data_IF_403652821927
#
_entry.id   IF_403652821927
#
_cell.length_a   1.000
_cell.length_b   1.000
_cell.length_c   1.000
_cell.angle_alpha   90.00
_cell.angle_beta   90.00
_cell.angle_gamma   90.00
#
_symmetry.space_group_name_H-M   'P 1'
#
loop_
_entity.id
_entity.type
_entity.pdbx_description
1 polymer ?
#
# COMPACT_ATOMS: atom_id res chain seq x y z
N UNK A 1 -34.49 -4.08 -26.42
CA UNK A 1 -34.43 -2.64 -27.34
C UNK A 1 -32.60 -2.16 -27.27
N UNK A 2 -31.81 -3.12 -26.18
CA UNK A 2 -30.36 -2.51 -26.56
C UNK A 2 -29.32 -3.47 -27.20
N UNK A 3 -30.00 -4.67 -27.67
CA UNK A 3 -29.32 -5.87 -27.94
C UNK A 3 -28.98 -5.71 -29.74
N UNK A 4 -29.31 -4.78 -30.61
CA UNK A 4 -29.09 -4.93 -32.08
C UNK A 4 -28.48 -3.64 -32.30
N UNK A 5 -27.90 -2.51 -31.32
CA UNK A 5 -27.79 -1.45 -31.62
C UNK A 5 -25.69 -1.82 -31.16
N UNK A 6 -25.44 -3.15 -30.79
CA UNK A 6 -24.24 -3.39 -30.83
C UNK A 6 -23.72 -4.23 -31.54
N UNK A 7 -23.92 -4.26 -32.92
CA UNK A 7 -23.70 -5.56 -33.67
C UNK A 7 -22.79 -5.15 -35.03
N UNK A 8 -22.82 -3.59 -35.24
CA UNK A 8 -22.05 -2.77 -36.31
C UNK A 8 -20.26 -2.56 -35.94
N UNK A 9 -19.69 -3.08 -36.47
CA UNK A 9 -18.20 -2.98 -36.75
C UNK A 9 -18.21 -1.75 -36.77
N UNK A 10 -17.35 -0.84 -36.49
CA UNK A 10 -16.93 0.77 -36.95
C UNK A 10 -15.58 0.70 -37.90
N UNK A 11 -15.62 1.36 -39.20
CA UNK A 11 -14.73 1.54 -39.77
C UNK A 11 -13.21 1.44 -39.50
N UNK A 12 -12.46 0.43 -39.81
CA UNK A 12 -10.27 1.30 -38.88
C UNK A 12 -10.05 2.17 -39.49
N UNK A 13 -10.47 2.60 -40.45
CA UNK A 13 -9.94 4.19 -41.42
C UNK A 13 -10.25 5.51 -40.56
N UNK A 14 -10.78 5.22 -39.51
CA UNK A 14 -12.07 6.38 -38.42
C UNK A 14 -11.57 6.35 -37.05
N UNK A 15 -11.42 4.84 -36.58
CA UNK A 15 -11.35 4.29 -35.47
C UNK A 15 -9.83 4.13 -34.85
N UNK A 16 -9.07 5.31 -34.30
CA UNK A 16 -7.66 4.88 -34.13
C UNK A 16 -7.67 4.75 -32.66
N UNK A 17 -8.69 4.08 -31.96
CA UNK A 17 -8.63 4.31 -30.91
C UNK A 17 -8.19 2.66 -30.14
N UNK A 18 -8.23 1.77 -30.45
CA UNK A 18 -7.42 0.58 -30.51
C UNK A 18 -5.98 0.26 -30.81
N UNK A 19 -5.75 1.35 -31.60
CA UNK A 19 -3.84 1.36 -31.95
C UNK A 19 -2.91 2.26 -30.69
N UNK A 20 -4.16 3.46 -30.36
CA UNK A 20 -3.43 4.23 -29.31
C UNK A 20 -3.86 3.72 -27.91
N UNK A 21 -4.68 2.81 -27.57
CA UNK A 21 -4.81 1.61 -26.35
C UNK A 21 -3.44 0.72 -26.18
N UNK A 22 -3.40 0.24 -27.23
CA UNK A 22 -2.30 -0.72 -27.49
C UNK A 22 -0.75 -0.01 -27.70
N UNK A 23 -0.77 1.08 -27.79
CA UNK A 23 0.60 1.96 -27.87
C UNK A 23 0.99 2.67 -26.84
N UNK A 24 0.08 2.88 -25.94
CA UNK A 24 -0.13 2.99 -24.64
C UNK A 24 0.70 1.97 -23.52
N UNK A 25 -0.12 1.24 -23.71
CA UNK A 25 -0.28 -0.48 -23.26
C UNK A 25 1.64 -0.88 -23.29
N UNK A 26 1.91 -0.70 -24.46
CA UNK A 26 3.46 -1.03 -25.04
C UNK A 26 4.13 -0.44 -24.10
N UNK A 27 4.24 0.81 -24.03
CA UNK A 27 4.78 1.99 -23.33
C UNK A 27 5.16 1.80 -22.04
N UNK A 28 4.31 0.95 -21.14
CA UNK A 28 4.29 0.56 -20.02
C UNK A 28 5.10 -0.88 -19.59
N UNK A 29 5.30 -1.56 -20.87
CA UNK A 29 5.83 -2.37 -20.25
C UNK A 29 7.11 -3.14 -21.37
N UNK A 30 8.56 -3.23 -20.89
CA UNK A 30 9.68 -3.58 -21.50
C UNK A 30 9.33 -4.30 -22.76
N UNK A 31 9.96 -4.15 -23.90
CA UNK A 31 10.07 -5.38 -24.89
C UNK A 31 9.84 -6.78 -24.87
N UNK A 32 10.66 -6.95 -23.63
CA UNK A 32 11.40 -8.79 -23.36
C UNK A 32 10.24 -9.19 -22.42
N UNK A 33 9.26 -8.43 -21.76
CA UNK A 33 8.31 -8.97 -20.70
C UNK A 33 6.96 -8.97 -20.73
N UNK A 34 6.58 -8.53 -22.35
CA UNK A 34 5.25 -8.40 -22.82
C UNK A 34 4.35 -9.63 -23.02
N UNK A 35 5.19 -10.75 -23.51
CA UNK A 35 4.54 -11.88 -23.73
C UNK A 35 4.08 -12.24 -22.39
N UNK A 36 4.41 -11.62 -21.30
CA UNK A 36 3.94 -12.37 -19.58
C UNK A 36 2.90 -11.88 -19.32
N UNK A 37 3.04 -10.93 -19.89
CA UNK A 37 1.88 -9.60 -18.86
C UNK A 37 0.41 -10.09 -19.02
N UNK A 38 0.00 -10.37 -18.29
CA UNK A 38 -1.63 -10.46 -18.65
C UNK A 38 -2.58 -9.31 -18.38
N UNK A 39 -2.89 -9.37 -19.47
CA UNK A 39 -3.85 -8.49 -19.88
C UNK A 39 -5.79 -8.69 -19.92
N UNK A 40 -6.70 -7.64 -19.33
CA UNK A 40 -7.67 -7.92 -19.70
C UNK A 40 -8.39 -6.73 -20.50
N UNK A 41 -9.30 -7.05 -21.63
CA UNK A 41 -10.08 -6.42 -22.41
C UNK A 41 -11.54 -5.89 -21.98
N UNK A 42 -11.81 -5.24 -21.07
CA UNK A 42 -13.21 -4.73 -21.00
C UNK A 42 -13.60 -4.18 -21.76
N UNK A 43 -14.83 -5.06 -22.00
CA UNK A 43 -15.23 -4.70 -23.38
C UNK A 43 -14.77 -4.89 -24.56
N UNK A 44 -14.17 -6.36 -24.71
CA UNK A 44 -13.62 -6.45 -26.07
C UNK A 44 -13.84 -6.39 -27.33
N UNK A 45 -15.29 -6.04 -27.37
CA UNK A 45 -16.06 -5.75 -28.75
C UNK A 45 -15.82 -6.98 -29.89
N UNK A 46 -15.42 -6.21 -30.80
CA UNK A 46 -14.62 -7.07 -32.05
C UNK A 46 -13.40 -7.34 -32.06
N UNK A 47 -12.82 -7.18 -30.94
CA UNK A 47 -11.32 -7.50 -30.93
C UNK A 47 -10.19 -6.65 -31.26
N UNK A 48 -10.76 -5.38 -31.59
CA UNK A 48 -10.21 -4.23 -32.41
C UNK A 48 -8.67 -4.37 -31.75
N UNK A 49 -8.50 -4.22 -30.41
CA UNK A 49 -7.55 -3.86 -29.27
C UNK A 49 -6.35 -4.97 -28.65
N UNK A 50 -6.86 -6.02 -28.62
CA UNK A 50 -6.30 -7.56 -29.13
C UNK A 50 -5.50 -7.44 -30.36
N UNK A 51 -5.68 -7.02 -31.34
CA UNK A 51 -5.50 -7.28 -32.33
C UNK A 51 -3.96 -6.53 -32.72
N UNK A 52 -4.69 -5.00 -32.31
CA UNK A 52 -3.54 -3.98 -32.16
C UNK A 52 -2.26 -4.47 -30.66
N UNK A 53 -2.57 -5.22 -29.77
CA UNK A 53 -1.74 -5.67 -28.85
C UNK A 53 -0.95 -6.28 -29.22
N UNK A 54 -1.19 -7.78 -30.01
CA UNK A 54 -0.53 -8.67 -30.87
C UNK A 54 0.60 -8.50 -31.51
N UNK A 55 0.74 -7.15 -32.02
CA UNK A 55 1.67 -6.30 -32.55
C UNK A 55 2.49 -6.25 -32.26
N UNK A 56 2.64 -6.02 -30.54
CA UNK A 56 3.79 -5.34 -29.54
C UNK A 56 3.92 -6.53 -28.58
N UNK A 57 3.50 -7.98 -29.21
CA UNK A 57 4.14 -9.12 -28.65
C UNK A 57 3.42 -9.62 -27.02
N UNK A 58 2.34 -8.77 -27.26
CA UNK A 58 1.25 -9.45 -25.97
C UNK A 58 0.51 -10.80 -26.71
N UNK A 59 0.45 -11.36 -25.36
CA UNK A 59 -0.17 -13.28 -26.17
C UNK A 59 -0.87 -13.43 -25.02
N UNK A 60 -0.90 -13.12 -23.84
CA UNK A 60 -1.54 -13.59 -22.61
C UNK A 60 -2.64 -12.35 -22.20
N UNK A 61 -3.91 -12.17 -23.16
CA UNK A 61 -5.19 -11.24 -23.46
C UNK A 61 -6.31 -12.03 -22.90
N UNK A 62 -7.28 -11.42 -22.04
CA UNK A 62 -8.51 -12.00 -21.92
C UNK A 62 -9.02 -11.30 -22.25
N UNK A 63 -10.80 -12.05 -22.41
CA UNK A 63 -11.79 -10.50 -23.05
C UNK A 63 -13.10 -10.55 -21.88
N UNK A 64 -13.40 -9.68 -21.70
CA UNK A 64 -14.72 -9.37 -21.12
C UNK A 64 -16.03 -8.95 -21.69
N UNK A 65 -16.61 -9.49 -22.17
CA UNK A 65 -17.83 -9.32 -22.91
C UNK A 65 -18.95 -9.40 -23.10
N UNK A 66 -20.06 -8.34 -22.38
CA UNK A 66 -21.41 -8.76 -22.12
C UNK A 66 -22.33 -9.25 -23.59
N UNK A 67 -21.59 -8.81 -24.79
CA UNK A 67 -22.40 -9.64 -26.17
C UNK A 67 -21.78 -10.87 -26.09
N UNK A 68 -22.74 -11.68 -25.89
CA UNK A 68 -22.39 -13.57 -26.60
C UNK A 68 -22.55 -13.48 -28.23
N UNK A 69 -23.02 -12.40 -28.88
CA UNK A 69 -22.72 -11.83 -30.43
C UNK A 69 -20.71 -11.97 -30.67
N UNK A 70 -20.77 -10.85 -30.21
CA UNK A 70 -19.02 -10.58 -30.39
C UNK A 70 -18.13 -11.35 -29.69
N UNK A 71 -18.65 -12.19 -28.59
CA UNK A 71 -17.51 -12.81 -27.93
C UNK A 71 -17.63 -13.79 -28.96
N UNK A 72 -18.70 -14.86 -29.81
CA UNK A 72 -18.24 -15.52 -30.45
C UNK A 72 -17.91 -15.15 -31.96
N UNK A 73 -17.60 -13.94 -32.45
CA UNK A 73 -16.95 -13.21 -33.63
C UNK A 73 -15.59 -13.39 -32.89
N UNK A 74 -15.42 -12.81 -31.82
CA UNK A 74 -13.48 -13.05 -31.70
C UNK A 74 -13.44 -14.23 -31.29
N UNK A 75 -13.83 -15.48 -31.05
CA UNK A 75 -13.54 -16.42 -30.40
C UNK A 75 -13.40 -17.16 -31.87
N UNK A 76 -13.98 -17.14 -32.87
CA UNK A 76 -13.61 -17.41 -34.10
C UNK A 76 -12.03 -16.63 -34.62
N UNK A 77 -11.89 -15.80 -34.22
CA UNK A 77 -10.68 -14.60 -34.88
C UNK A 77 -9.04 -15.14 -33.58
N UNK A 78 -9.59 -16.07 -32.70
CA UNK A 78 -8.38 -16.92 -31.77
C UNK A 78 -7.66 -15.51 -31.23
N UNK A 79 -8.03 -14.32 -30.40
CA UNK A 79 -7.49 -13.34 -30.51
C UNK A 79 -6.90 -13.29 -28.68
N UNK A 80 -7.53 -14.31 -28.30
CA UNK A 80 -8.18 -14.14 -26.70
C UNK A 80 -7.33 -15.05 -26.11
N UNK A 81 -6.95 -15.65 -24.83
CA UNK A 81 -6.47 -16.50 -24.34
C UNK A 81 -7.68 -17.23 -23.36
N UNK A 82 -8.92 -16.09 -22.49
CA UNK A 82 -9.92 -16.59 -22.07
C UNK A 82 -10.95 -15.47 -22.17
N UNK A 83 -12.05 -15.96 -22.11
CA UNK A 83 -13.40 -15.24 -21.83
C UNK A 83 -14.52 -15.08 -20.91
N UNK A 84 -14.83 -14.32 -20.84
CA UNK A 84 -15.78 -13.54 -19.38
C UNK A 84 -17.22 -13.33 -20.12
N UNK A 85 -18.16 -13.73 -19.86
CA UNK A 85 -19.26 -13.42 -20.56
C UNK A 85 -20.05 -12.68 -19.01
N UNK A 86 -19.74 -11.38 -19.19
CA UNK A 86 -20.56 -10.90 -18.26
C UNK A 86 -20.91 -9.44 -18.56
N UNK A 87 -21.73 -8.84 -17.41
CA UNK A 87 -21.84 -7.24 -17.64
C UNK A 87 -21.24 -6.99 -16.58
N UNK A 88 -20.17 -5.51 -16.24
CA UNK A 88 -20.29 -5.08 -15.35
C UNK A 88 -21.20 -3.86 -14.58
N UNK A 89 -21.59 -4.44 -13.54
CA UNK A 89 -22.08 -3.46 -12.20
C UNK A 89 -21.68 -3.58 -11.27
N UNK A 90 -22.44 -2.71 -9.80
CA UNK A 90 -21.90 -2.55 -9.03
C UNK A 90 -21.65 -3.83 -7.98
N UNK A 91 -21.43 -4.81 -8.37
CA UNK A 91 -21.43 -6.14 -7.42
C UNK A 91 -20.38 -7.11 -8.20
N UNK A 92 -19.34 -7.51 -6.81
CA UNK A 92 -17.62 -8.53 -7.37
C UNK A 92 -18.70 -9.51 -8.71
N UNK A 93 -17.79 -9.63 -9.88
CA UNK A 93 -18.26 -10.82 -10.46
C UNK A 93 -16.73 -11.94 -10.27
N UNK A 94 -17.80 -13.01 -9.39
CA UNK A 94 -16.99 -14.34 -9.23
C UNK A 94 -16.39 -14.98 -9.87
N UNK A 95 -16.57 -14.90 -11.36
CA UNK A 95 -16.26 -15.68 -12.23
C UNK A 95 -14.52 -15.02 -12.97
N UNK A 96 -14.26 -14.10 -12.52
CA UNK A 96 -13.53 -13.14 -12.97
C UNK A 96 -12.15 -14.04 -11.77
N UNK A 97 -11.21 -14.45 -12.66
CA UNK A 97 -10.27 -15.07 -11.07
C UNK A 97 -9.07 -14.63 -10.61
N UNK A 98 -8.46 -13.65 -11.22
CA UNK A 98 -7.73 -13.18 -10.81
C UNK A 98 -7.34 -11.66 -10.92
N UNK A 99 -5.95 -11.47 -10.85
CA UNK A 99 -4.85 -9.94 -10.68
C UNK A 99 -4.38 -9.36 -12.11
N UNK A 100 -4.80 -8.93 -12.77
CA UNK A 100 -3.97 -9.04 -14.46
C UNK A 100 -3.20 -7.66 -13.80
N UNK A 101 -1.98 -8.05 -14.73
CA UNK A 101 -0.92 -6.74 -15.06
C UNK A 101 -1.59 -5.75 -15.75
N UNK A 102 -2.40 -5.99 -16.38
CA UNK A 102 -3.13 -4.43 -17.45
C UNK A 102 -4.71 -4.71 -17.33
N UNK A 103 -5.35 -3.87 -17.10
CA UNK A 103 -6.99 -3.75 -17.29
C UNK A 103 -6.91 -2.67 -18.21
N UNK A 104 -7.74 -3.03 -19.29
CA UNK A 104 -7.79 -1.59 -20.37
C UNK A 104 -8.70 -1.97 -21.13
N UNK A 105 -9.79 -0.49 -21.10
CA UNK A 105 -11.03 -0.45 -21.82
C UNK A 105 -10.82 0.80 -22.94
N UNK A 106 -11.70 0.34 -24.28
CA UNK A 106 -11.44 1.10 -25.40
C UNK A 106 -13.15 1.35 -25.74
N UNK A 107 -13.32 2.56 -25.50
CA UNK A 107 -14.58 3.11 -26.30
C UNK A 107 -16.03 2.92 -25.35
N UNK A 108 -15.63 2.21 -24.05
CA UNK A 108 -16.94 1.22 -23.08
C UNK A 108 -17.82 2.53 -22.32
N UNK A 109 -16.83 3.26 -21.43
CA UNK A 109 -17.55 4.13 -20.76
C UNK A 109 -18.34 5.52 -21.02
N UNK A 110 -19.45 4.92 -22.02
CA UNK A 110 -19.94 6.03 -22.64
C UNK A 110 -21.80 5.87 -22.25
N UNK A 111 -22.69 6.63 -21.92
CA UNK A 111 -23.88 6.26 -21.61
C UNK A 111 -24.20 4.95 -22.40
N UNK A 112 -25.47 4.07 -21.88
CA UNK A 112 -25.94 2.86 -22.55
C UNK A 112 -24.85 1.83 -22.61
N UNK A 113 -23.35 1.71 -22.43
CA UNK A 113 -22.29 0.94 -22.36
C UNK A 113 -22.05 0.59 -20.89
N UNK A 114 -20.87 1.03 -20.40
CA UNK A 114 -20.60 0.87 -19.05
C UNK A 114 -21.06 1.83 -18.37
N UNK A 115 -21.73 1.60 -17.00
CA UNK A 115 -21.86 3.04 -15.79
C UNK A 115 -20.36 3.01 -15.55
N UNK A 116 -20.65 4.63 -14.64
CA UNK A 116 -18.92 5.36 -14.35
C UNK A 116 -18.73 4.08 -12.92
N UNK A 117 -19.81 4.04 -12.33
CA UNK A 117 -19.18 2.90 -11.01
C UNK A 117 -18.48 1.53 -11.45
N UNK A 118 -18.52 0.68 -12.70
CA UNK A 118 -18.32 -0.33 -13.23
C UNK A 118 -16.69 0.23 -13.38
N UNK A 119 -16.13 1.43 -13.15
CA UNK A 119 -14.47 1.68 -12.71
C UNK A 119 -14.10 0.85 -11.43
N UNK A 120 -15.15 0.51 -10.27
CA UNK A 120 -14.37 0.04 -9.23
C UNK A 120 -14.20 -1.11 -9.10
N UNK A 121 -15.15 -2.04 -10.06
CA UNK A 121 -15.03 -3.32 -10.64
C UNK A 121 -13.65 -3.38 -11.47
N UNK A 122 -13.02 -2.74 -12.08
CA UNK A 122 -12.29 -2.70 -13.20
C UNK A 122 -11.15 -2.51 -12.19
N UNK A 123 -10.93 -1.86 -11.36
CA UNK A 123 -9.97 -1.55 -10.35
C UNK A 123 -9.62 -2.76 -9.54
N UNK A 124 -10.46 -3.82 -9.09
CA UNK A 124 -10.95 -4.64 -8.21
C UNK A 124 -9.62 -6.24 -8.67
N UNK A 125 -9.56 -5.94 -10.15
CA UNK A 125 -8.76 -6.88 -11.11
C UNK A 125 -7.30 -6.27 -11.54
N UNK A 126 -6.93 -5.36 -11.58
CA UNK A 126 -5.76 -4.63 -12.11
C UNK A 126 -4.56 -4.31 -11.07
N UNK A 127 -3.98 -4.53 -11.79
CA UNK A 127 -2.12 -4.26 -10.73
C UNK A 127 -1.69 -2.92 -11.55
N UNK A 128 -2.06 -2.79 -12.75
CA UNK A 128 -2.26 -1.76 -13.62
C UNK A 128 -3.24 -1.26 -14.13
N UNK A 129 -3.71 -0.15 -14.18
CA UNK A 129 -5.41 -0.18 -14.61
C UNK A 129 -5.31 1.09 -16.07
N UNK A 130 -5.32 1.06 -17.11
CA UNK A 130 -4.93 1.72 -18.19
C UNK A 130 -6.34 1.83 -18.43
N UNK A 131 -6.84 3.21 -18.51
CA UNK A 131 -8.30 3.83 -19.15
C UNK A 131 -7.93 4.60 -20.70
N UNK A 132 -8.16 4.31 -21.85
CA UNK A 132 -8.45 4.83 -22.81
C UNK A 132 -9.96 5.71 -23.72
N UNK A 133 -10.40 6.76 -22.94
CA UNK A 133 -11.52 7.17 -23.15
C UNK A 133 -11.33 7.88 -24.50
N UNK A 134 -12.32 7.36 -25.53
CA UNK A 134 -12.54 7.64 -27.15
C UNK A 134 -13.70 8.56 -26.90
N UNK A 135 -13.71 10.15 -27.47
CA UNK A 135 -14.48 10.60 -27.18
C UNK A 135 -16.03 10.71 -28.32
N UNK A 136 -16.92 10.47 -27.81
CA UNK A 136 -18.09 10.49 -28.93
C UNK A 136 -19.00 11.24 -28.26
N UNK A 137 -19.26 12.14 -29.52
CA UNK A 137 -19.64 13.71 -29.31
C UNK A 137 -19.96 14.71 -28.60
N UNK A 138 -19.94 15.83 -28.48
CA UNK A 138 -19.93 17.14 -27.28
C UNK A 138 -21.41 17.04 -26.74
N UNK A 139 -22.60 16.36 -27.11
CA UNK A 139 -23.89 16.76 -26.91
C UNK A 139 -24.63 15.95 -25.51
N UNK A 140 -23.62 15.02 -24.86
CA UNK A 140 -24.02 13.96 -23.82
C UNK A 140 -23.36 14.71 -22.39
N UNK A 141 -23.72 15.83 -21.95
CA UNK A 141 -23.20 16.08 -20.84
C UNK A 141 -24.15 15.54 -19.58
N UNK A 142 -23.64 14.37 -19.01
CA UNK A 142 -23.94 13.72 -17.69
C UNK A 142 -23.08 13.57 -16.69
N UNK A 143 -23.40 14.81 -15.42
CA UNK A 143 -22.22 15.30 -14.60
C UNK A 143 -21.74 14.02 -13.96
N UNK A 144 -22.55 12.66 -14.02
CA UNK A 144 -21.43 11.76 -13.24
C UNK A 144 -20.31 11.17 -14.00
N UNK A 145 -20.29 11.71 -14.92
CA UNK A 145 -19.44 11.15 -16.16
C UNK A 145 -18.01 12.30 -16.08
N UNK A 146 -18.96 13.43 -15.87
CA UNK A 146 -17.55 14.63 -15.24
C UNK A 146 -17.01 14.44 -14.23
N UNK A 147 -17.96 14.24 -12.96
CA UNK A 147 -17.42 13.73 -12.06
C UNK A 147 -16.38 12.53 -11.79
N UNK A 148 -16.21 11.04 -12.57
CA UNK A 148 -15.82 10.27 -12.76
C UNK A 148 -14.56 11.19 -13.37
N UNK A 149 -14.54 11.57 -14.42
CA UNK A 149 -13.29 12.62 -15.53
C UNK A 149 -12.86 13.42 -13.93
N UNK A 150 -13.32 14.33 -13.44
CA UNK A 150 -12.95 15.06 -12.26
C UNK A 150 -11.83 14.16 -11.12
N UNK A 151 -12.40 12.95 -10.81
CA UNK A 151 -12.19 12.18 -9.98
C UNK A 151 -10.57 11.55 -10.57
N UNK A 152 -10.53 10.81 -11.73
CA UNK A 152 -9.66 10.75 -12.70
C UNK A 152 -8.44 11.57 -13.23
N UNK A 153 -8.74 12.74 -13.44
CA UNK A 153 -7.62 14.13 -13.25
C UNK A 153 -6.98 13.99 -12.39
N UNK A 154 -7.41 14.10 -10.90
CA UNK A 154 -6.64 14.43 -9.99
C UNK A 154 -5.23 13.52 -9.79
N UNK A 155 -5.02 12.29 -10.78
CA UNK A 155 -4.01 11.57 -10.43
C UNK A 155 -3.07 11.28 -11.88
N UNK A 156 -2.87 13.03 -12.64
CA UNK A 156 -2.41 12.98 -13.85
C UNK A 156 -0.98 14.29 -13.64
N UNK A 157 0.07 13.61 -14.58
CA UNK A 157 0.86 14.59 -15.38
C UNK A 157 0.67 14.97 -16.33
N UNK A 158 0.67 16.31 -16.84
CA UNK A 158 0.33 17.10 -18.08
C UNK A 158 0.94 16.56 -18.92
N UNK A 159 0.20 16.14 -20.24
CA UNK A 159 0.55 16.89 -21.22
C UNK A 159 -0.41 17.22 -22.34
N UNK A 160 -0.22 18.12 -22.56
CA UNK A 160 -1.32 19.54 -23.27
C UNK A 160 -0.85 18.74 -24.41
N UNK A 161 -2.27 18.52 -25.56
CA UNK A 161 -2.12 18.68 -27.02
C UNK A 161 -2.12 17.43 -27.95
N UNK A 162 -3.81 17.17 -27.78
CA UNK A 162 -4.29 16.07 -28.43
C UNK A 162 -5.21 14.96 -27.32
N UNK A 163 -6.56 14.98 -28.02
CA UNK A 163 -7.56 14.37 -26.74
C UNK A 163 -7.71 13.46 -26.70
N UNK A 164 -6.65 12.83 -25.67
CA UNK A 164 -6.24 11.45 -24.95
C UNK A 164 -6.41 11.91 -23.48
N UNK A 165 -7.37 11.29 -22.36
CA UNK A 165 -7.15 10.92 -21.26
C UNK A 165 -6.36 9.33 -21.25
N UNK A 166 -4.97 9.11 -21.18
CA UNK A 166 -4.12 8.36 -20.35
C UNK A 166 -4.31 8.32 -19.08
N UNK A 167 -5.02 7.36 -18.75
CA UNK A 167 -5.00 6.83 -17.05
C UNK A 167 -4.19 5.57 -16.66
N UNK A 168 -3.36 5.84 -16.17
CA UNK A 168 -2.38 4.80 -15.79
C UNK A 168 -2.18 4.39 -14.34
N UNK A 169 -3.46 3.87 -13.28
CA UNK A 169 -3.59 3.34 -12.37
C UNK A 169 -2.70 2.46 -11.73
N UNK A 170 -1.91 2.41 -11.36
CA UNK A 170 -1.14 1.45 -10.05
C UNK A 170 -2.15 0.51 -9.44
N UNK A 171 -2.56 -0.15 -9.36
CA UNK A 171 -3.15 -0.42 -8.42
C UNK A 171 -3.06 -2.42 -8.23
N UNK A 172 -1.31 -2.08 -7.60
CA UNK A 172 -0.95 -3.35 -7.48
C UNK A 172 -1.56 -3.28 -5.94
N UNK A 173 -2.29 -4.14 -5.26
CA UNK A 173 -1.94 -4.69 -4.34
C UNK A 173 -1.09 -4.01 -3.18
N UNK A 174 -1.29 -3.05 -2.44
CA UNK A 174 0.15 -1.97 -2.27
C UNK A 174 0.08 -3.06 -0.62
N UNK A 175 1.73 -3.53 -1.59
CA UNK A 175 2.47 -3.81 -0.36
C UNK A 175 2.70 -3.80 0.51
N UNK A 176 2.35 -2.57 0.93
CA UNK A 176 3.02 -1.27 1.91
C UNK A 176 1.74 -0.24 2.18
N UNK A 177 1.76 0.17 3.20
CA UNK A 177 0.75 0.88 4.16
C UNK A 177 1.11 2.67 3.58
N UNK A 178 0.08 3.43 3.12
CA UNK A 178 -0.47 4.38 2.83
C UNK A 178 -0.49 5.36 3.88
N UNK A 179 -1.58 4.99 5.02
CA UNK A 179 -1.27 5.35 6.14
C UNK A 179 -0.82 4.84 7.40
N UNK A 180 -1.06 5.05 8.49
CA UNK A 180 -0.32 4.10 9.68
C UNK A 180 -2.00 3.30 9.83
N UNK A 181 -2.46 3.04 10.20
CA UNK A 181 -4.17 2.66 10.47
C UNK A 181 -3.95 1.60 8.91
N UNK A 182 -3.74 2.76 8.14
CA UNK A 182 -3.80 0.87 6.85
C UNK A 182 -5.02 0.34 6.73
N UNK A 183 -6.17 1.39 6.88
CA UNK A 183 -7.30 0.80 6.52
C UNK A 183 -7.44 1.12 4.87
N UNK A 184 -7.31 0.78 4.27
CA UNK A 184 -6.60 0.88 2.95
C UNK A 184 -5.67 -0.06 2.42
N UNK A 185 -5.13 -0.68 3.17
CA UNK A 185 -4.03 -2.01 2.98
C UNK A 185 -4.68 -3.15 2.14
N UNK A 186 -3.90 -3.42 0.72
CA UNK A 186 -4.83 -4.78 0.23
C UNK A 186 -3.65 -5.62 -0.07
N UNK A 187 -2.21 -5.58 0.36
CA UNK A 187 -1.35 -6.13 0.04
C UNK A 187 -1.28 -7.77 0.86
N UNK A 188 -0.17 -8.46 0.55
CA UNK A 188 -0.34 -9.87 0.77
C UNK A 188 0.72 -10.44 2.51
N UNK A 189 0.96 -9.28 3.14
CA UNK A 189 1.96 -9.71 4.41
C UNK A 189 0.69 -10.86 5.16
N UNK A 190 0.93 -12.20 5.53
CA UNK A 190 0.44 -12.60 6.43
C UNK A 190 1.70 -13.12 7.48
N UNK A 191 2.26 -12.51 8.42
CA UNK A 191 2.79 -12.51 9.85
C UNK A 191 3.13 -11.35 10.59
N UNK A 192 2.75 -11.12 11.60
CA UNK A 192 3.00 -10.47 12.61
C UNK A 192 4.65 -9.75 12.79
N UNK A 193 5.08 -8.83 13.50
CA UNK A 193 6.15 -8.26 13.46
C UNK A 193 7.21 -9.13 14.37
N UNK A 194 6.08 -9.88 15.52
CA UNK A 194 7.10 -11.14 15.92
C UNK A 194 7.49 -11.99 15.15
N UNK A 195 6.69 -12.36 14.36
CA UNK A 195 7.36 -13.61 13.24
C UNK A 195 6.49 -14.41 13.35
N UNK A 196 4.93 -14.62 13.81
CA UNK A 196 4.42 -15.67 14.13
C UNK A 196 3.33 -15.25 12.49
N UNK A 197 2.86 -16.46 12.23
CA UNK A 197 1.94 -16.88 10.92
C UNK A 197 0.74 -16.21 11.62
N UNK A 198 -0.28 -15.73 10.50
CA UNK A 198 -1.80 -15.13 10.74
C UNK A 198 -2.73 -16.78 10.27
N UNK A 199 -3.54 -16.30 10.71
CA UNK A 199 -4.87 -17.65 10.84
C UNK A 199 -5.88 -16.96 9.51
N UNK A 200 -6.36 -17.75 8.72
CA UNK A 200 -7.45 -17.10 7.78
C UNK A 200 -9.10 -16.20 8.83
N UNK A 201 -8.52 -15.52 8.43
CA UNK A 201 -10.17 -14.24 8.93
C UNK A 201 -11.38 -15.18 8.80
N UNK A 202 -11.88 -16.04 7.70
CA UNK A 202 -13.08 -16.83 7.41
C UNK A 202 -13.21 -17.42 8.99
N UNK A 203 -12.26 -18.24 9.54
CA UNK A 203 -12.39 -19.50 11.17
C UNK A 203 -12.17 -18.64 12.31
N UNK A 204 -11.65 -16.94 11.99
CA UNK A 204 -12.29 -16.22 13.34
C UNK A 204 -12.61 -15.13 13.23
N UNK A 205 -13.38 -14.79 12.61
CA UNK A 205 -14.79 -13.74 12.32
C UNK A 205 -15.73 -14.46 12.69
N UNK A 206 -15.98 -15.31 13.14
CA UNK A 206 -17.50 -15.75 13.47
C UNK A 206 -18.04 -14.93 13.75
N UNK A 207 -17.79 -14.24 15.12
CA UNK A 207 -18.27 -13.25 15.68
C UNK A 207 -18.34 -11.88 15.58
N UNK A 208 -17.68 -11.58 14.53
CA UNK A 208 -17.74 -10.28 14.62
C UNK A 208 -18.69 -9.65 13.08
N UNK A 209 -18.77 -8.41 13.70
CA UNK A 209 -20.29 -7.65 12.72
C UNK A 209 -20.32 -8.02 11.30
N UNK A 210 -21.73 -7.75 10.97
CA UNK A 210 -21.48 -8.13 9.51
C UNK A 210 -20.83 -7.37 8.68
N UNK A 211 -20.87 -5.82 8.76
CA UNK A 211 -20.00 -4.84 7.75
C UNK A 211 -18.53 -5.15 8.20
N UNK A 212 -17.69 -5.90 9.55
CA UNK A 212 -16.55 -6.18 9.75
C UNK A 212 -15.90 -7.55 8.49
N UNK A 213 -17.18 -8.29 8.32
CA UNK A 213 -16.86 -9.23 7.76
C UNK A 213 -16.66 -8.79 6.25
N UNK A 214 -17.92 -7.88 5.60
CA UNK A 214 -17.50 -7.32 4.92
C UNK A 214 -16.01 -6.24 4.18
N UNK A 215 -15.74 -5.38 5.26
CA UNK A 215 -14.38 -5.19 5.19
C UNK A 215 -13.16 -6.23 5.07
N UNK A 216 -13.30 -7.50 5.76
CA UNK A 216 -12.42 -8.57 5.88
C UNK A 216 -12.66 -9.40 4.13
N UNK A 217 -13.93 -9.30 3.87
CA UNK A 217 -13.84 -10.08 2.16
C UNK A 217 -13.36 -11.21 1.97
N UNK A 218 -12.41 -11.46 0.89
CA UNK A 218 -12.07 -12.64 0.80
C UNK A 218 -10.16 -12.46 0.93
N UNK A 219 -9.84 -11.61 2.67
CA UNK A 219 -8.61 -11.36 2.55
C UNK A 219 -7.55 -12.25 3.57
N UNK A 220 -8.24 -13.36 2.93
CA UNK A 220 -7.73 -15.00 3.54
C UNK A 220 -6.90 -14.74 4.87
N UNK A 221 -5.71 -15.07 5.17
CA UNK A 221 -4.84 -14.81 6.53
C UNK A 221 -4.04 -13.75 6.32
N UNK A 222 -4.73 -12.64 5.27
CA UNK A 222 -3.24 -11.19 4.93
C UNK A 222 -3.72 -10.31 6.22
N UNK A 223 -2.75 -10.07 6.66
CA UNK A 223 -3.34 -8.24 7.74
C UNK A 223 -4.16 -7.52 7.23
N UNK A 224 -4.65 -6.92 8.08
CA UNK A 224 -6.26 -6.37 7.99
C UNK A 224 -6.59 -5.34 9.54
N UNK A 225 -7.15 -4.21 9.04
CA UNK A 225 -7.43 -2.99 9.75
C UNK A 225 -8.89 -3.12 10.20
N UNK A 226 -9.83 -4.04 10.49
CA UNK A 226 -11.44 -3.91 10.35
C UNK A 226 -12.06 -3.08 11.58
N UNK A 227 -11.31 -2.94 12.67
CA UNK A 227 -11.67 -2.39 13.76
C UNK A 227 -11.29 -0.70 13.41
N UNK A 228 -10.30 -0.61 12.93
CA UNK A 228 -9.88 0.85 12.88
C UNK A 228 -8.96 1.15 13.90
N UNK A 229 -8.28 0.30 14.12
CA UNK A 229 -7.47 0.53 15.26
C UNK A 229 -6.21 1.18 14.81
N UNK A 230 -5.58 2.64 15.47
CA UNK A 230 -4.65 3.33 15.52
C UNK A 230 -3.20 2.58 15.27
N UNK A 231 -2.98 1.35 15.69
CA UNK A 231 -1.72 0.74 15.56
C UNK A 231 -1.15 0.07 14.10
N UNK A 232 -2.29 0.26 12.95
CA UNK A 232 -2.18 -0.46 11.48
C UNK A 232 -3.04 -2.02 11.58
N UNK A 233 -2.50 -2.30 10.62
CA UNK A 233 -3.30 -3.82 10.55
C UNK A 233 -2.56 -4.72 11.32
N UNK A 234 -3.55 -5.50 11.41
CA UNK A 234 -3.22 -7.11 12.80
C UNK A 234 -3.75 -8.52 12.20
N UNK A 235 -3.26 -9.42 12.85
CA UNK A 235 -4.00 -10.53 12.56
C UNK A 235 -4.36 -11.61 13.53
N UNK A 236 -4.76 -12.59 13.86
CA UNK A 236 -4.91 -13.49 14.57
C UNK A 236 -3.83 -14.74 14.39
N UNK A 237 -2.82 -15.29 14.94
CA UNK A 237 -2.00 -16.07 14.90
C UNK A 237 -2.24 -17.83 15.88
N UNK A 238 -1.14 -18.43 15.38
CA UNK A 238 -1.26 -20.22 15.89
C UNK A 238 -0.42 -20.52 16.56
N UNK A 239 0.29 -20.28 17.12
CA UNK A 239 1.33 -20.82 18.83
C UNK A 239 1.55 -20.06 19.74
N UNK A 240 1.17 -20.53 20.92
CA UNK A 240 1.95 -21.40 21.62
C UNK A 240 1.13 -21.88 22.88
N UNK A 241 -0.21 -21.01 23.70
CA UNK A 241 -0.90 -21.59 24.51
C UNK A 241 -2.38 -21.66 24.29
N UNK A 242 -2.97 -22.74 25.02
CA UNK A 242 -3.92 -23.17 24.67
C UNK A 242 -5.31 -21.96 25.46
N UNK A 243 -5.33 -20.94 26.02
CA UNK A 243 -6.16 -19.72 26.71
C UNK A 243 -5.50 -18.11 26.44
N UNK A 244 -5.25 -18.24 25.94
CA UNK A 244 -5.17 -16.69 25.00
C UNK A 244 -5.59 -16.04 23.76
N UNK A 245 -6.49 -15.37 23.87
CA UNK A 245 -6.83 -14.78 22.43
C UNK A 245 -5.18 -14.33 22.03
N UNK A 246 -4.77 -15.00 20.90
CA UNK A 246 -3.48 -14.40 20.28
C UNK A 246 -3.73 -13.78 18.98
N UNK A 247 -3.73 -12.53 18.98
CA UNK A 247 -3.03 -12.01 17.48
C UNK A 247 -2.01 -10.92 17.76
N UNK A 248 -1.21 -10.27 16.60
CA UNK A 248 -0.48 -9.41 16.65
C UNK A 248 -0.68 -8.30 15.53
N UNK A 249 0.15 -7.25 15.51
CA UNK A 249 0.33 -6.50 14.60
C UNK A 249 1.35 -6.51 13.73
N UNK A 250 0.99 -6.35 12.41
CA UNK A 250 2.12 -6.84 11.28
C UNK A 250 2.80 -5.88 11.10
N UNK A 251 3.79 -6.63 10.30
CA UNK A 251 5.22 -5.50 10.18
C UNK A 251 4.95 -5.13 8.84
N UNK A 252 3.60 -4.51 7.90
CA UNK A 252 3.95 -4.18 7.03
C UNK A 252 4.99 -2.51 6.36
N UNK A 253 5.81 -2.34 5.46
CA UNK A 253 5.80 -1.39 5.14
C UNK A 253 5.40 -0.39 4.48
N UNK A 254 5.56 1.08 4.63
CA UNK A 254 4.27 1.86 4.13
C UNK A 254 4.96 2.22 2.38
N UNK A 255 4.71 2.63 1.81
CA UNK A 255 4.70 3.12 -0.10
C UNK A 255 5.98 4.18 0.09
N UNK A 256 6.92 4.32 -0.95
CA UNK A 256 7.68 5.23 -1.08
C UNK A 256 9.25 4.48 -0.06
N UNK A 257 9.15 3.81 0.64
CA UNK A 257 10.36 3.06 1.35
C UNK A 257 11.51 2.05 1.30
N UNK A 258 12.27 2.76 -0.20
CA UNK A 258 13.15 2.81 -0.10
C UNK A 258 14.34 3.07 0.21
N UNK A 259 14.05 3.69 1.54
CA UNK A 259 15.39 4.24 2.47
C UNK A 259 15.42 3.88 3.95
N UNK A 260 14.00 3.00 4.07
CA UNK A 260 13.84 2.86 5.45
C UNK A 260 14.84 1.44 6.03
N UNK A 261 15.25 1.13 7.13
CA UNK A 261 16.05 0.31 7.68
C UNK A 261 15.00 -1.11 8.04
N UNK A 262 15.15 -2.19 8.10
CA UNK A 262 14.44 -3.29 8.10
C UNK A 262 15.30 -4.24 9.19
N UNK A 263 14.98 -4.84 10.14
CA UNK A 263 15.61 -5.99 10.46
C UNK A 263 16.92 -5.73 11.30
N UNK A 264 16.92 -6.14 12.49
CA UNK A 264 18.46 -5.56 13.40
C UNK A 264 19.71 -5.40 12.39
N UNK A 265 20.15 -3.78 12.59
CA UNK A 265 20.98 -3.52 12.41
C UNK A 265 22.66 -3.85 13.10
N UNK A 266 23.54 -4.14 13.05
CA UNK A 266 24.29 -4.41 14.16
C UNK A 266 24.76 -2.70 14.12
N UNK A 267 25.66 -2.21 15.34
CA UNK A 267 26.76 -1.28 15.22
C UNK A 267 27.41 -1.57 16.58
N UNK A 268 28.84 -2.12 16.58
CA UNK A 268 30.04 -2.72 17.00
C UNK A 268 29.05 -4.10 17.83
N UNK A 269 29.28 -3.63 19.34
CA UNK A 269 28.34 -4.96 20.10
C UNK A 269 26.77 -4.49 20.33
N UNK A 270 26.41 -4.13 19.78
CA UNK A 270 24.92 -3.88 19.82
C UNK A 270 24.21 -4.29 18.35
N UNK A 271 22.80 -4.45 18.74
CA UNK A 271 21.68 -4.42 17.67
C UNK A 271 20.44 -3.88 18.09
N UNK A 272 20.31 -3.18 16.84
CA UNK A 272 19.48 -2.00 16.81
C UNK A 272 18.17 -2.31 15.87
N UNK A 273 16.88 -2.14 15.94
CA UNK A 273 15.88 -2.94 15.11
C UNK A 273 14.80 -1.66 15.16
N UNK A 274 14.53 -0.73 14.16
CA UNK A 274 13.14 0.25 14.31
C UNK A 274 12.20 -0.34 14.30
N UNK A 275 11.14 0.15 15.11
CA UNK A 275 9.74 0.01 15.12
C UNK A 275 8.74 0.71 14.48
N UNK A 276 8.40 0.41 13.35
CA UNK A 276 7.64 1.61 12.50
C UNK A 276 5.88 1.44 12.79
N UNK A 277 5.69 1.23 14.12
CA UNK A 277 4.56 1.61 14.95
C UNK A 277 4.57 2.74 15.81
N UNK A 278 3.75 3.51 15.69
CA UNK A 278 3.52 4.73 17.19
C UNK A 278 3.15 4.02 18.32
N UNK A 279 3.86 4.27 19.79
CA UNK A 279 3.41 3.86 20.60
C UNK A 279 3.66 4.91 21.73
N UNK A 280 3.24 4.85 22.75
CA UNK A 280 3.46 6.11 23.88
C UNK A 280 5.11 5.13 24.27
N UNK A 281 5.97 6.20 24.82
CA UNK A 281 7.16 5.77 25.41
C UNK A 281 6.96 4.10 26.33
N UNK A 282 6.03 4.59 26.88
CA UNK A 282 5.95 3.25 28.00
C UNK A 282 5.62 2.58 27.24
N UNK A 283 4.73 2.10 26.52
CA UNK A 283 4.12 0.83 25.54
C UNK A 283 5.16 0.49 24.63
N UNK A 284 5.93 1.44 23.96
CA UNK A 284 7.61 1.28 23.70
C UNK A 284 8.46 0.41 23.95
N UNK A 285 8.85 0.94 25.83
CA UNK A 285 9.52 0.04 26.27
C UNK A 285 9.17 -1.28 26.72
N UNK A 286 7.61 -1.37 26.52
CA UNK A 286 7.40 -2.51 27.02
C UNK A 286 7.73 -3.53 26.25
N UNK A 287 7.28 -2.77 24.69
CA UNK A 287 7.47 -4.19 23.47
C UNK A 287 8.23 -4.59 23.26
N UNK A 288 9.52 -3.40 23.18
CA UNK A 288 11.30 -3.96 23.05
C UNK A 288 11.66 -4.64 23.90
N UNK A 289 11.02 -5.24 25.54
CA UNK A 289 11.29 -6.18 26.51
C UNK A 289 10.44 -7.46 25.92
N UNK A 290 9.73 -7.39 26.34
CA UNK A 290 8.73 -8.18 26.06
C UNK A 290 8.69 -9.13 25.17
N UNK A 291 8.63 -8.68 23.71
CA UNK A 291 8.85 -8.83 22.18
C UNK A 291 9.74 -9.36 21.66
N UNK A 292 10.94 -8.65 22.16
CA UNK A 292 12.11 -8.77 21.53
C UNK A 292 13.83 -9.50 22.09
N UNK A 293 13.00 -8.95 23.94
CA UNK A 293 14.21 -9.34 24.76
C UNK A 293 15.03 -8.03 23.96
N UNK A 294 14.74 -6.71 23.91
CA UNK A 294 15.26 -5.90 23.37
C UNK A 294 15.21 -4.79 25.09
N UNK A 295 15.47 -3.59 25.23
CA UNK A 295 15.46 -2.37 25.49
C UNK A 295 15.01 -1.28 24.76
N UNK A 296 14.63 0.01 25.09
CA UNK A 296 14.46 1.42 24.01
C UNK A 296 16.27 1.81 23.91
N UNK A 297 16.41 1.79 22.86
CA UNK A 297 17.81 2.30 22.34
C UNK A 297 18.61 3.34 23.36
N UNK A 298 19.90 3.03 23.91
CA UNK A 298 20.46 3.95 24.56
C UNK A 298 21.96 4.15 24.18
N UNK A 299 22.39 5.34 23.87
CA UNK A 299 23.11 5.98 22.94
C UNK A 299 24.47 6.41 24.04
N UNK A 300 25.58 5.91 23.84
CA UNK A 300 26.72 6.54 24.75
C UNK A 300 27.44 7.06 24.39
N UNK A 301 27.34 6.98 22.99
CA UNK A 301 28.86 8.36 22.32
C UNK A 301 28.28 8.40 21.04
N UNK A 302 28.69 9.84 20.86
CA UNK A 302 28.63 10.40 19.22
C UNK A 302 28.70 9.75 18.03
N UNK A 303 29.58 8.61 18.07
CA UNK A 303 29.49 7.94 16.88
C UNK A 303 28.29 7.04 16.87
N UNK A 304 27.67 6.18 17.85
CA UNK A 304 26.53 5.46 17.81
C UNK A 304 25.62 6.44 17.91
N UNK A 305 25.33 7.60 18.39
CA UNK A 305 24.32 8.69 17.46
C UNK A 305 24.25 9.12 16.23
N UNK A 306 25.25 8.92 15.93
CA UNK A 306 25.84 9.61 13.92
C UNK A 306 25.58 8.00 13.57
N UNK A 307 25.39 7.35 13.89
CA UNK A 307 24.87 5.29 12.97
C UNK A 307 23.37 5.81 13.56
N UNK A 308 22.85 5.78 14.01
CA UNK A 308 21.40 5.82 14.14
C UNK A 308 20.42 6.95 13.67
N UNK A 309 21.13 8.26 14.12
CA UNK A 309 20.31 9.29 13.22
C UNK A 309 20.80 8.98 11.45
N UNK A 310 21.54 8.58 11.39
CA UNK A 310 21.97 7.89 9.69
C UNK A 310 20.78 6.83 9.54
N UNK A 311 20.19 6.07 10.52
CA UNK A 311 19.22 4.64 9.83
C UNK A 311 17.78 4.81 10.01
N UNK A 312 17.46 6.14 11.02
CA UNK A 312 16.10 6.36 11.55
C UNK A 312 15.51 7.30 10.46
N UNK A 313 14.26 6.34 10.29
CA UNK A 313 12.86 7.39 9.18
C UNK A 313 13.33 9.22 9.12
N UNK A 314 13.81 9.81 7.82
CA UNK A 314 13.83 11.14 7.66
C UNK A 314 12.36 11.27 7.63
N UNK A 315 11.40 12.55 8.35
CA UNK A 315 10.47 12.96 7.70
C UNK A 315 10.08 13.28 6.45
N UNK A 316 9.67 12.66 5.36
CA UNK A 316 9.57 12.91 3.86
C UNK A 316 7.59 13.83 4.25
N UNK A 317 8.19 14.98 4.21
CA UNK A 317 6.69 15.86 4.05
C UNK A 317 5.41 15.59 3.71
N UNK A 318 5.57 14.75 2.52
CA UNK A 318 4.38 14.35 1.41
C UNK A 318 3.82 13.37 1.80
N UNK A 319 4.25 12.67 2.76
CA UNK A 319 3.33 10.78 3.36
C UNK A 319 2.55 10.83 4.26
N UNK A 320 2.67 11.67 5.39
CA UNK A 320 2.32 11.24 6.76
C UNK A 320 1.86 12.41 8.09
N UNK A 321 2.45 13.80 7.53
CA UNK A 321 1.67 14.87 8.55
C UNK A 321 2.18 14.52 10.08
N UNK A 322 2.50 13.85 10.19
CA UNK A 322 3.09 12.94 12.04
C UNK A 322 4.60 13.09 11.37
N UNK A 323 5.03 13.97 12.17
CA UNK A 323 6.50 14.32 12.12
C UNK A 323 7.08 12.89 12.55
N UNK A 324 7.69 12.31 11.70
CA UNK A 324 8.36 10.83 12.20
C UNK A 324 9.67 10.77 13.09
N UNK A 325 9.26 10.97 14.37
CA UNK A 325 9.80 11.21 15.34
C UNK A 325 9.87 9.76 15.61
N UNK A 326 11.14 9.41 16.62
CA UNK A 326 11.52 8.00 17.12
C UNK A 326 11.94 7.98 18.65
N UNK A 327 10.94 7.23 19.45
CA UNK A 327 11.72 6.78 21.17
C UNK A 327 12.72 6.27 20.96
N UNK A 328 13.82 6.87 22.18
CA UNK A 328 14.93 6.49 22.37
C UNK A 328 14.70 6.23 23.79
N UNK A 329 15.79 5.45 24.63
CA UNK A 329 15.76 4.27 25.84
C UNK A 329 15.89 5.71 27.13
N UNK A 330 16.04 7.29 26.67
CA UNK A 330 16.19 8.07 27.96
C UNK A 330 14.68 8.38 28.67
N UNK A 331 14.48 9.12 29.53
CA UNK A 331 13.65 9.72 30.32
C UNK A 331 13.58 10.41 31.99
N UNK A 332 13.14 11.67 31.94
CA UNK A 332 13.29 12.39 33.15
C UNK A 332 11.84 12.02 34.37
N UNK A 333 11.82 10.91 34.20
CA UNK A 333 10.29 10.15 35.17
C UNK A 333 10.85 10.64 36.66
N UNK A 334 12.19 10.25 36.92
CA UNK A 334 12.79 10.56 38.47
C UNK A 334 12.60 11.56 39.46
N UNK A 335 12.05 11.37 40.19
CA UNK A 335 12.31 12.87 41.53
C UNK A 335 13.07 14.07 40.95
N UNK A 336 14.38 13.55 40.77
CA UNK A 336 15.65 14.75 40.05
C UNK A 336 15.50 15.59 39.00
N UNK A 337 14.39 14.93 38.42
CA UNK A 337 13.96 15.54 36.76
C UNK A 337 15.23 15.43 35.92
N UNK A 338 15.59 14.32 36.43
CA UNK A 338 17.23 14.70 35.38
C UNK A 338 17.28 13.24 34.08
N UNK A 339 17.49 13.36 32.96
CA UNK A 339 17.46 12.44 32.18
C UNK A 339 18.17 11.14 33.00
N UNK A 340 17.54 10.16 32.56
CA UNK A 340 18.42 8.70 32.73
C UNK A 340 18.00 7.68 31.92
N UNK A 341 18.96 7.00 31.34
CA UNK A 341 18.75 5.90 30.57
C UNK A 341 17.82 4.46 31.35
N UNK A 342 16.74 4.54 30.84
CA UNK A 342 15.94 3.60 31.07
C UNK A 342 16.34 1.79 31.32
N UNK A 343 17.10 1.45 31.00
CA UNK A 343 17.73 -0.17 31.04
C UNK A 343 18.80 -0.05 31.75
N UNK A 344 20.07 0.48 31.72
CA UNK A 344 21.34 0.32 32.59
C UNK A 344 20.78 1.49 33.69
N UNK A 345 20.01 2.34 34.21
CA UNK A 345 19.79 3.22 35.41
C UNK A 345 20.81 4.24 35.26
N UNK A 346 21.28 4.65 34.38
CA UNK A 346 22.98 5.55 34.31
C UNK A 346 22.12 6.93 33.81
N UNK A 347 23.07 7.85 34.11
CA UNK A 347 22.93 9.06 33.76
C UNK A 347 23.56 9.66 32.09
N UNK A 348 23.28 10.20 31.17
CA UNK A 348 23.37 10.95 30.09
C UNK A 348 25.08 11.37 30.64
N UNK A 349 26.08 10.49 29.66
CA UNK A 349 27.38 10.96 29.54
C UNK A 349 27.97 11.63 27.95
N UNK A 350 26.62 11.58 27.46
CA UNK A 350 26.55 11.98 25.76
C UNK A 350 25.53 12.50 25.30
N UNK A 351 24.71 13.46 25.23
CA UNK A 351 24.19 13.83 24.67
C UNK A 351 24.08 14.73 23.22
N UNK A 352 22.82 14.70 22.15
CA UNK A 352 22.98 15.39 21.00
C UNK A 352 21.25 16.21 21.12
N UNK A 353 20.83 17.04 22.13
CA UNK A 353 20.06 17.74 22.35
C UNK A 353 20.04 18.89 21.24
N UNK A 354 18.88 19.01 20.43
CA UNK A 354 18.20 19.72 19.19
C UNK A 354 18.37 21.46 20.18
N UNK A 355 18.80 22.29 19.31
CA UNK A 355 18.59 23.27 19.18
C UNK A 355 16.74 24.03 20.61
N UNK A 356 17.69 24.36 21.65
CA UNK A 356 16.78 24.69 22.95
C UNK A 356 16.14 23.52 23.20
N UNK A 357 16.92 22.46 23.61
CA UNK A 357 16.38 20.97 24.57
C UNK A 357 17.28 20.67 24.97
N UNK A 358 16.92 20.00 26.05
CA UNK A 358 16.11 19.73 26.43
C UNK A 358 14.83 21.10 27.00
N UNK A 359 13.50 21.09 26.46
CA UNK A 359 12.91 22.93 27.36
C UNK A 359 11.92 22.36 28.50
N UNK A 360 11.80 21.08 28.50
CA UNK A 360 10.94 20.90 29.93
C UNK A 360 9.47 21.28 29.87
N UNK A 361 9.15 22.00 28.91
CA UNK A 361 7.77 22.48 28.98
C UNK A 361 6.65 21.29 28.78
N UNK A 362 5.50 21.55 29.14
CA UNK A 362 4.44 20.64 29.29
C UNK A 362 4.54 19.16 29.74
N UNK A 363 5.24 18.91 30.66
CA UNK A 363 5.85 17.73 30.82
C UNK A 363 6.04 16.66 30.14
N UNK A 364 6.82 16.98 29.32
CA UNK A 364 8.06 16.28 28.23
C UNK A 364 9.02 15.51 29.31
N UNK A 365 8.64 14.64 29.31
CA UNK A 365 9.33 13.90 29.73
C UNK A 365 10.18 12.49 29.39
N UNK A 366 10.56 12.32 27.94
CA UNK A 366 10.63 11.01 27.51
C UNK A 366 11.51 11.42 25.75
N UNK A 367 12.88 11.12 26.00
CA UNK A 367 13.70 11.01 24.93
C UNK A 367 13.22 11.02 23.42
N UNK A 368 12.96 11.73 22.44
CA UNK A 368 12.49 11.40 21.07
C UNK A 368 13.50 12.03 20.38
N UNK A 369 13.69 11.58 19.20
CA UNK A 369 14.01 12.30 17.65
C UNK A 369 13.24 13.03 17.15
N UNK A 370 14.20 14.25 16.97
CA UNK A 370 13.10 15.44 16.12
C UNK A 370 14.02 16.28 14.69
N UNK A 371 13.37 16.15 13.64
CA UNK A 371 14.38 17.06 12.35
C UNK A 371 14.48 18.53 12.66
N UNK A 372 15.33 18.92 12.58
CA UNK A 372 15.53 20.37 13.27
C UNK A 372 15.57 20.96 11.71
N UNK A 373 15.48 22.38 11.57
CA UNK A 373 15.90 23.65 10.21
C UNK A 373 17.00 23.35 9.83
N UNK A 374 18.40 22.57 10.02
CA UNK A 374 19.02 22.30 9.67
C UNK A 374 19.35 20.94 8.91
N UNK A 375 18.08 20.72 8.73
CA UNK A 375 18.26 19.25 8.39
C UNK A 375 18.62 18.15 8.87
N UNK A 376 18.86 17.84 10.09
CA UNK A 376 19.26 16.76 10.65
C UNK A 376 18.54 16.70 11.97
N UNK A 377 18.57 15.32 12.12
CA UNK A 377 17.73 14.45 13.31
C UNK A 377 18.98 15.04 14.69
N UNK A 378 18.07 15.89 15.76
CA UNK A 378 18.68 15.49 16.76
C UNK A 378 17.82 15.33 18.15
N UNK A 379 18.11 15.23 19.05
CA UNK A 379 17.25 14.57 20.45
C UNK A 379 16.18 15.88 21.18
N UNK A 380 15.34 15.81 21.52
CA UNK A 380 14.05 16.26 21.71
C UNK A 380 13.18 15.78 23.30
N UNK A 381 12.48 16.61 24.15
CA UNK A 381 11.80 16.24 24.91
C UNK A 381 10.64 16.10 24.65
N UNK A 382 9.81 15.21 24.81
CA UNK A 382 8.36 14.76 24.02
C UNK A 382 7.48 14.49 25.56
N UNK A 383 6.28 14.72 25.35
CA UNK A 383 5.34 14.31 26.52
C UNK A 383 5.12 12.46 26.57
N UNK A 384 5.34 12.10 27.52
CA UNK A 384 5.87 10.31 27.42
C UNK A 384 4.45 10.09 26.19
N UNK A 385 3.44 10.17 27.07
CA UNK A 385 1.75 10.02 26.25
C UNK A 385 1.41 10.18 24.76
N UNK A 386 2.62 11.52 24.09
CA UNK A 386 2.48 10.92 22.55
C UNK A 386 2.82 9.34 21.90
N UNK A 387 2.87 9.70 20.27
CA UNK A 387 3.24 8.85 19.98
C UNK A 387 3.59 8.82 19.24
N UNK A 388 4.75 7.71 19.00
CA UNK A 388 5.84 7.86 17.85
C UNK A 388 6.54 6.59 17.68
N UNK A 389 7.45 6.40 16.74
CA UNK A 389 8.20 5.19 16.30
C UNK A 389 9.27 4.84 17.15
N UNK A 390 9.73 3.66 17.38
CA UNK A 390 10.81 3.44 18.15
C UNK A 390 12.09 2.89 18.03
N UNK A 391 12.83 2.99 18.56
CA UNK A 391 14.31 1.58 18.45
C UNK A 391 14.85 1.17 19.33
N UNK A 392 14.86 -0.36 19.44
CA UNK A 392 14.96 -1.24 20.50
C UNK A 392 16.67 -1.77 20.21
N UNK A 393 17.36 -1.76 21.39
CA UNK A 393 18.74 -1.89 21.66
C UNK A 393 18.79 -3.75 21.99
N UNK A 394 19.46 -4.46 21.68
CA UNK A 394 20.30 -5.10 22.80
C UNK A 394 21.67 -5.87 22.45
N UNK A 395 22.43 -6.34 23.22
CA UNK A 395 23.73 -7.11 22.99
C UNK A 395 23.80 -7.93 21.86
N UNK A 396 24.85 -8.02 21.32
CA UNK A 396 24.93 -9.01 20.19
C UNK A 396 25.39 -10.67 20.66
N UNK A 397 24.43 -11.48 20.51
CA UNK A 397 24.19 -12.83 20.94
C UNK A 397 25.27 -13.61 20.16
N UNK A 398 25.57 -14.91 20.43
CA UNK A 398 26.91 -15.94 19.93
C UNK A 398 25.57 -16.01 18.62
N UNK A 399 25.22 -15.97 17.83
CA UNK A 399 24.41 -15.70 17.03
C UNK A 399 23.99 -14.95 15.80
N UNK A 400 25.18 -13.73 16.64
CA UNK A 400 25.02 -12.26 15.87
C UNK A 400 23.81 -11.13 16.29
N UNK A 401 23.14 -11.03 15.59
CA UNK A 401 21.96 -10.01 15.57
C UNK A 401 20.23 -10.71 15.00
N UNK A 402 20.94 -11.94 14.41
CA UNK A 402 19.92 -13.32 14.10
C UNK A 402 19.37 -12.70 12.65
N UNK A 403 20.55 -12.89 11.50
CA UNK A 403 20.02 -12.54 9.82
C UNK A 403 19.34 -14.35 9.80
#
# INVERSE_FOLDING_TARGET
>A
MITEVLSKEVSPQVYRGPQMTAETVASLFDTFAREEIEIIDVGAGTGLVATQLRKYGFSKIDALEPSIGMLNLVKKRNLYRDYYNCYLKNDAIPDVKGCFDCVLTCGCFVPGHLPPDSLNECLRFAKIGIYTHIRINRDIGHTDYMNMMSFLTRYTLFCEIWFLSVLTVNVAAKECLTTIEGLDYTGTVNSTRSGFSCREWARVALNMTENTKQLLGDSHNYCRNPDNDRYGPWCYTYDHEPDAEQWGYCGIPFCGWQNWKHGWQRYEDSCYIIQYTLQTWDEAKNLCHDNLNAYLAEIKTSRENSFLMGILPKPNIDITGLAGEVWLGANALNVKRLFIWNNSSTYLDFTDWGPGEPNGRDYEHCLSTHMYNDGKLHWNDRACSTWHFFVCEKSVGLSGCGE
#
